data_IF_601236864105
#
_entry.id   IF_601236864105
#
_cell.length_a   1.000
_cell.length_b   1.000
_cell.length_c   1.000
_cell.angle_alpha   90.00
_cell.angle_beta   90.00
_cell.angle_gamma   90.00
#
_symmetry.space_group_name_H-M   'P 1'
#
loop_
_entity.id
_entity.type
_entity.pdbx_description
1 polymer ?
#
# COMPACT_ATOMS: atom_id res chain seq x y z
N UNK A 1 1.56 -16.09 -4.12
CA UNK A 1 2.74 -15.91 -3.38
C UNK A 1 3.02 -14.77 -2.55
N UNK A 2 3.65 -14.74 -1.31
CA UNK A 2 3.31 -13.53 -0.53
C UNK A 2 5.13 -13.10 -1.11
N UNK A 3 4.87 -11.24 -0.76
CA UNK A 3 5.72 -10.60 -0.97
C UNK A 3 7.71 -11.07 -0.60
N UNK A 4 7.43 -11.89 0.63
CA UNK A 4 9.15 -12.28 1.23
C UNK A 4 9.62 -13.42 -0.19
N UNK A 5 9.14 -13.48 -1.26
CA UNK A 5 9.43 -14.78 -2.16
C UNK A 5 10.75 -13.62 -2.97
N UNK A 6 10.21 -12.67 -3.05
CA UNK A 6 11.81 -11.59 -3.26
C UNK A 6 12.89 -11.43 -2.29
N UNK A 7 12.50 -11.70 -1.22
CA UNK A 7 14.09 -11.26 -0.17
C UNK A 7 15.36 -12.49 -0.36
N UNK A 8 15.07 -13.70 -0.84
CA UNK A 8 16.80 -14.35 -1.23
C UNK A 8 17.30 -13.77 -2.28
N UNK A 9 16.61 -12.68 -3.44
CA UNK A 9 17.39 -12.16 -4.55
C UNK A 9 18.31 -10.85 -4.35
N UNK A 10 17.87 -10.35 -2.89
CA UNK A 10 18.99 -9.01 -2.39
C UNK A 10 18.39 -8.81 -0.86
N UNK A 11 19.48 -9.84 0.08
CA UNK A 11 18.82 -9.84 1.38
C UNK A 11 19.83 -8.54 1.93
N UNK A 12 20.79 -7.93 1.55
CA UNK A 12 21.43 -6.51 2.28
C UNK A 12 20.40 -5.39 1.60
N UNK A 13 19.53 -5.57 0.20
CA UNK A 13 18.70 -4.45 0.41
C UNK A 13 17.01 -4.80 1.29
N UNK A 14 17.07 -6.17 1.62
CA UNK A 14 15.86 -6.58 2.54
C UNK A 14 16.13 -5.57 4.05
N UNK A 15 17.00 -5.72 4.80
CA UNK A 15 17.50 -5.22 6.30
C UNK A 15 17.30 -3.67 5.81
N UNK A 16 18.19 -3.04 5.09
CA UNK A 16 18.08 -1.67 4.53
C UNK A 16 16.79 -1.23 4.71
N UNK A 17 15.89 -1.75 3.44
CA UNK A 17 14.44 -1.26 3.49
C UNK A 17 13.70 -1.92 4.74
N UNK A 18 13.60 -2.24 5.41
CA UNK A 18 13.70 -2.55 6.55
C UNK A 18 13.67 -1.39 7.29
N UNK A 19 15.06 -1.49 7.91
CA UNK A 19 15.19 0.01 8.60
C UNK A 19 15.20 1.07 8.11
N UNK A 20 15.28 1.91 6.90
CA UNK A 20 14.61 2.75 6.53
C UNK A 20 13.19 3.33 6.62
N UNK A 21 12.32 2.16 5.82
CA UNK A 21 11.08 2.27 6.45
C UNK A 21 10.68 2.42 7.82
N UNK A 22 11.30 1.79 9.21
CA UNK A 22 10.89 2.00 10.08
C UNK A 22 11.31 3.18 10.63
N UNK A 23 12.63 3.77 10.84
CA UNK A 23 12.89 4.79 10.95
C UNK A 23 12.18 6.17 10.72
N UNK A 24 11.62 5.96 9.04
CA UNK A 24 10.97 7.18 8.81
C UNK A 24 9.44 6.94 9.20
N UNK A 25 8.37 5.89 9.54
CA UNK A 25 7.85 5.85 10.48
C UNK A 25 7.57 6.03 11.77
N UNK A 26 8.29 5.68 12.34
CA UNK A 26 8.72 6.25 14.02
C UNK A 26 9.06 7.59 13.80
N UNK A 27 9.75 8.10 13.12
CA UNK A 27 9.87 9.63 12.60
C UNK A 27 8.53 10.40 12.26
N UNK A 28 7.76 9.82 11.41
CA UNK A 28 6.47 10.12 10.80
C UNK A 28 5.26 9.88 12.66
N UNK A 29 5.54 8.87 12.67
CA UNK A 29 4.65 8.96 14.36
C UNK A 29 4.94 10.15 15.23
N UNK A 30 6.27 10.79 15.47
CA UNK A 30 6.78 11.76 16.09
C UNK A 30 5.68 13.34 15.43
N UNK A 31 6.02 13.22 14.21
CA UNK A 31 5.51 14.50 13.79
C UNK A 31 3.68 14.48 13.89
N UNK A 32 3.64 13.14 13.58
CA UNK A 32 1.81 12.96 14.19
C UNK A 32 1.49 13.43 15.13
N UNK A 33 2.27 13.03 16.53
CA UNK A 33 2.05 13.25 17.84
C UNK A 33 1.88 14.82 18.27
N UNK A 34 3.08 15.68 17.15
CA UNK A 34 3.35 17.01 17.32
C UNK A 34 2.00 17.83 17.05
N UNK A 35 1.80 17.29 15.77
CA UNK A 35 0.57 18.02 15.41
C UNK A 35 -1.15 17.86 16.37
N UNK A 36 -0.44 17.01 17.15
CA UNK A 36 -2.02 16.86 18.27
C UNK A 36 -3.19 15.88 17.88
N UNK A 37 -2.82 15.30 16.71
CA UNK A 37 -4.13 14.05 15.81
C UNK A 37 -3.90 12.66 16.13
N UNK A 38 -4.58 12.00 15.32
CA UNK A 38 -4.69 10.88 15.37
C UNK A 38 -3.05 10.10 15.40
N UNK A 39 -2.44 9.52 15.74
CA UNK A 39 -0.91 8.92 15.85
C UNK A 39 -0.91 7.43 15.56
N UNK A 40 -0.42 7.65 14.10
CA UNK A 40 -0.43 6.07 13.38
C UNK A 40 0.86 5.20 13.80
N UNK A 41 0.74 3.94 15.11
CA UNK A 41 1.71 3.70 15.42
C UNK A 41 2.50 2.82 14.04
N UNK A 42 3.79 3.00 13.99
CA UNK A 42 4.70 1.84 13.32
C UNK A 42 4.62 0.53 13.53
N UNK A 43 3.73 -0.24 12.77
CA UNK A 43 3.90 -1.96 12.70
C UNK A 43 5.54 -2.24 12.36
N UNK A 44 5.76 -2.95 12.99
CA UNK A 44 7.08 -3.45 12.90
C UNK A 44 6.82 -4.78 11.51
N UNK A 45 5.82 -5.51 11.45
CA UNK A 45 5.41 -6.31 10.29
C UNK A 45 5.39 -6.01 8.99
N UNK A 46 4.67 -4.68 9.30
CA UNK A 46 4.16 -3.72 8.01
C UNK A 46 5.82 -2.78 7.53
N UNK A 47 6.45 -2.59 8.35
CA UNK A 47 7.93 -2.45 7.63
C UNK A 47 8.63 -3.15 7.24
N UNK A 48 8.72 -3.96 7.47
CA UNK A 48 9.40 -5.08 7.39
C UNK A 48 8.98 -5.97 6.29
N UNK A 49 7.87 -6.28 5.97
CA UNK A 49 7.42 -6.99 4.65
C UNK A 49 7.32 -6.07 3.35
N UNK A 50 5.93 -4.95 3.53
CA UNK A 50 6.77 -3.58 2.52
C UNK A 50 7.64 -3.23 2.73
N UNK A 51 8.72 -2.30 3.57
CA UNK A 51 9.80 -2.02 3.32
C UNK A 51 10.97 -2.60 2.70
N UNK A 52 10.89 -3.89 3.00
CA UNK A 52 12.13 -4.59 2.61
C UNK A 52 11.41 -5.03 0.86
N UNK A 53 10.43 -5.31 0.82
CA UNK A 53 10.09 -5.47 -0.72
C UNK A 53 10.28 -4.25 -1.91
N UNK A 54 10.05 -2.86 -1.01
CA UNK A 54 9.99 -1.82 -1.46
C UNK A 54 11.69 -1.51 -1.74
N UNK A 55 12.76 -2.08 -0.97
CA UNK A 55 13.84 -1.91 -0.64
C UNK A 55 14.35 -2.78 -1.66
N UNK A 56 14.13 -4.30 -1.82
CA UNK A 56 14.58 -5.04 -2.57
C UNK A 56 14.58 -4.38 -4.14
N UNK A 57 13.07 -4.29 -4.80
CA UNK A 57 12.70 -3.25 -5.90
C UNK A 57 13.48 -2.21 -5.85
N UNK A 58 13.31 -1.54 -5.06
CA UNK A 58 14.51 -0.17 -5.45
C UNK A 58 15.97 -0.06 -5.43
N UNK A 59 16.20 -1.43 -4.79
CA UNK A 59 17.64 -1.74 -5.23
C UNK A 59 18.09 -2.24 -6.61
N UNK A 60 17.25 -3.21 -7.42
CA UNK A 60 17.48 -3.50 -8.42
C UNK A 60 17.05 -2.14 -9.44
N UNK A 61 16.06 -1.70 -9.06
CA UNK A 61 16.23 -0.51 -10.17
C UNK A 61 17.04 0.68 -10.03
N UNK A 62 17.80 0.98 -8.89
CA UNK A 62 18.63 2.16 -8.45
C UNK A 62 19.88 1.67 -7.42
N UNK A 63 20.39 0.81 -7.00
CA UNK A 63 20.98 0.15 -6.32
C UNK A 63 20.95 0.47 -4.90
N UNK A 64 21.89 0.97 -4.12
CA UNK A 64 21.18 0.89 -2.24
C UNK A 64 20.98 2.38 -2.53
N UNK A 65 20.83 3.39 -3.64
CA UNK A 65 20.11 4.37 -3.33
C UNK A 65 18.85 4.29 -3.63
N UNK A 66 18.52 3.67 -4.60
CA UNK A 66 16.57 3.21 -4.97
C UNK A 66 16.30 2.47 -4.05
N UNK A 67 17.27 1.45 -3.06
CA UNK A 67 16.95 1.09 -1.77
C UNK A 67 16.00 1.93 -0.42
N UNK A 68 17.09 2.44 -0.14
CA UNK A 68 16.89 3.40 0.67
C UNK A 68 15.55 4.18 0.31
N UNK A 69 15.68 5.27 -1.11
CA UNK A 69 14.46 5.97 -1.14
C UNK A 69 12.57 5.28 -1.63
N UNK A 70 13.33 4.04 -1.86
CA UNK A 70 12.12 3.02 -2.18
C UNK A 70 11.26 2.76 -0.94
N UNK A 71 12.45 2.62 0.05
CA UNK A 71 12.03 2.06 1.50
C UNK A 71 11.33 3.35 2.26
N UNK A 72 11.88 4.70 2.13
CA UNK A 72 11.67 5.62 3.17
C UNK A 72 10.44 6.24 2.41
N UNK A 73 10.09 6.27 1.00
CA UNK A 73 8.81 6.20 0.41
C UNK A 73 7.42 5.46 0.94
N UNK A 74 7.83 3.95 0.85
CA UNK A 74 7.24 3.26 1.49
C UNK A 74 6.56 3.49 3.28
N UNK A 75 7.60 3.82 3.74
CA UNK A 75 7.49 4.04 5.09
C UNK A 75 6.68 5.36 5.25
N UNK A 76 6.88 6.26 4.72
CA UNK A 76 6.22 7.40 4.51
C UNK A 76 4.45 7.46 4.47
N UNK A 77 4.04 6.45 3.05
CA UNK A 77 2.63 6.18 2.60
C UNK A 77 2.51 5.26 3.53
N UNK A 78 2.64 4.68 4.40
CA UNK A 78 1.97 3.61 5.17
C UNK A 78 2.21 4.22 6.84
N UNK A 79 2.57 5.41 6.78
CA UNK A 79 2.18 6.40 8.31
C UNK A 79 1.23 7.34 8.23
N UNK A 80 0.93 8.30 6.74
CA UNK A 80 0.35 9.23 6.43
C UNK A 80 -1.56 8.45 5.87
N UNK A 81 -0.82 7.77 4.66
CA UNK A 81 -1.58 7.09 4.40
C UNK A 81 -3.32 6.95 5.23
N UNK A 82 -3.13 5.90 6.40
CA UNK A 82 -4.04 5.69 6.89
C UNK A 82 -5.08 6.73 8.18
N UNK A 83 -4.36 7.87 8.22
CA UNK A 83 -4.93 8.85 8.51
C UNK A 83 -5.96 9.61 7.67
N UNK A 84 -5.58 9.19 6.35
CA UNK A 84 -6.63 9.87 5.63
C UNK A 84 -7.71 8.44 4.95
N UNK A 85 -7.31 7.25 5.51
CA UNK A 85 -8.09 6.18 5.56
C UNK A 85 -9.24 6.16 6.56
N UNK A 86 -8.33 6.18 7.48
CA UNK A 86 -9.35 5.86 9.45
C UNK A 86 -11.01 6.44 9.26
N UNK A 87 -11.54 7.29 8.57
CA UNK A 87 -12.48 7.87 8.43
C UNK A 87 -13.56 6.75 7.73
N UNK A 88 -13.09 5.95 6.87
CA UNK A 88 -13.73 5.16 5.49
C UNK A 88 -14.04 3.85 6.81
N UNK A 89 -13.78 3.36 7.73
CA UNK A 89 -13.30 2.58 8.45
C UNK A 89 -14.69 2.10 9.31
N UNK A 90 -15.46 2.87 9.34
CA UNK A 90 -16.62 2.90 10.42
C UNK A 90 -16.07 2.49 12.20
N UNK A 91 -16.48 1.25 12.29
CA UNK A 91 -16.52 0.06 13.80
C UNK A 91 -14.93 0.17 13.78
N UNK A 92 -13.98 -0.47 12.68
CA UNK A 92 -12.61 -0.52 12.63
C UNK A 92 -11.89 0.38 12.80
N UNK A 93 -12.10 1.78 12.75
CA UNK A 93 -11.57 3.22 12.48
C UNK A 93 -11.82 3.68 14.08
N UNK A 94 -12.84 3.14 14.59
CA UNK A 94 -13.29 3.22 15.90
C UNK A 94 -12.77 2.38 17.14
N UNK A 95 -11.93 1.11 16.66
CA UNK A 95 -11.18 0.49 17.51
C UNK A 95 -9.99 0.87 17.04
N UNK A 96 -9.14 1.65 16.73
CA UNK A 96 -8.18 2.31 16.55
C UNK A 96 -7.27 1.12 15.62
N UNK A 97 -7.95 0.71 14.35
CA UNK A 97 -7.34 0.02 14.03
C UNK A 97 -7.30 -0.03 12.44
N UNK A 98 -6.59 -0.56 11.94
CA UNK A 98 -6.31 0.18 10.59
C UNK A 98 -5.12 -0.99 9.68
N UNK A 99 -5.36 -0.76 8.25
CA UNK A 99 -4.81 -1.91 7.41
C UNK A 99 -3.21 -1.18 7.31
N UNK A 100 -2.21 -1.51 6.87
CA UNK A 100 -0.71 -1.27 7.19
C UNK A 100 -0.45 -1.38 5.23
N UNK A 101 -0.72 -1.65 4.53
CA UNK A 101 -0.57 -2.11 3.23
C UNK A 101 -1.06 -0.91 2.18
N UNK A 102 -0.08 -0.08 1.92
CA UNK A 102 -0.40 0.99 0.56
C UNK A 102 -1.48 1.01 0.13
N UNK A 103 -1.43 -0.95 -1.04
CA UNK A 103 -2.66 -0.88 -2.00
C UNK A 103 -4.11 -0.85 -1.28
N UNK A 104 -3.83 -1.38 -0.27
CA UNK A 104 -5.80 -1.75 0.67
C UNK A 104 -5.78 -0.12 0.66
N UNK A 105 -5.06 0.43 1.47
CA UNK A 105 -5.34 2.52 2.00
C UNK A 105 -5.25 2.60 0.89
N UNK A 106 -4.63 2.73 -0.34
CA UNK A 106 -5.02 3.60 -1.41
C UNK A 106 -6.33 3.25 -2.56
N UNK A 107 -7.07 1.57 -2.44
CA UNK A 107 -8.24 1.25 -2.88
C UNK A 107 -8.98 1.82 -2.04
N UNK A 108 -9.19 1.37 -0.88
CA UNK A 108 -10.13 1.77 0.24
C UNK A 108 -10.43 3.21 0.44
N UNK A 109 -9.89 4.51 -0.28
CA UNK A 109 -9.76 5.66 -0.17
C UNK A 109 -10.71 6.09 -1.21
N UNK A 110 -10.37 5.40 -2.41
CA UNK A 110 -11.05 5.44 -3.68
C UNK A 110 -12.28 5.07 -3.37
N UNK A 111 -12.57 3.72 -2.91
CA UNK A 111 -13.80 3.25 -2.64
C UNK A 111 -14.81 3.91 -1.60
N UNK A 112 -14.13 4.14 -0.84
CA UNK A 112 -14.40 5.04 0.76
C UNK A 112 -15.02 6.16 -0.11
N UNK A 113 -14.46 7.42 -0.64
CA UNK A 113 -14.82 8.34 -1.73
C UNK A 113 -15.81 8.14 -2.69
N UNK A 114 -15.94 7.16 -2.99
CA UNK A 114 -17.42 7.23 -4.07
C UNK A 114 -18.51 6.75 -3.61
N UNK A 115 -18.21 5.38 -2.46
CA UNK A 115 -19.06 5.26 -1.02
C UNK A 115 -19.84 6.93 -0.57
N UNK A 116 -19.12 7.47 -0.38
CA UNK A 116 -19.77 8.94 0.53
C UNK A 116 -20.24 9.25 -0.90
N UNK A 117 -19.92 9.66 -1.47
CA UNK A 117 -20.76 10.77 -2.41
C UNK A 117 -22.01 10.06 -3.85
N UNK A 118 -22.01 8.86 -3.67
CA UNK A 118 -22.51 8.20 -4.80
C UNK A 118 -22.86 7.12 -4.06
N UNK A 119 -23.02 6.60 -3.18
CA UNK A 119 -23.52 5.46 -2.24
C UNK A 119 -23.31 4.38 -2.73
N UNK A 120 -24.42 3.12 -2.63
CA UNK A 120 -24.10 1.81 -2.90
C UNK A 120 -24.52 1.94 -4.32
N UNK A 121 -24.92 2.78 -5.20
CA UNK A 121 -25.23 2.47 -6.21
C UNK A 121 -24.00 2.68 -6.71
N UNK A 122 -23.13 3.90 -6.60
CA UNK A 122 -21.45 4.13 -7.03
C UNK A 122 -20.91 2.89 -7.02
N UNK A 123 -20.46 1.88 -6.09
CA UNK A 123 -20.08 0.73 -5.50
C UNK A 123 -20.46 0.17 -6.49
N UNK A 124 -21.98 -0.43 -6.73
CA UNK A 124 -22.30 -1.20 -8.07
C UNK A 124 -21.80 -1.15 -9.48
N UNK A 125 -21.86 0.04 -9.67
CA UNK A 125 -21.32 0.68 -11.11
C UNK A 125 -19.79 0.79 -11.13
N UNK A 126 -19.02 1.13 -10.24
CA UNK A 126 -17.40 0.41 -10.36
C UNK A 126 -17.74 -1.23 -10.90
N UNK A 127 -17.87 -1.60 -9.38
CA UNK A 127 -17.81 -2.98 -9.71
C UNK A 127 -18.01 -4.19 -11.41
N UNK A 128 -19.57 -3.50 -11.38
CA UNK A 128 -19.56 -3.88 -12.97
C UNK A 128 -18.98 -3.51 -14.40
N UNK A 129 -17.86 -1.90 -13.53
CA UNK A 129 -17.66 -1.65 -15.12
C UNK A 129 -15.48 -2.31 -14.64
N UNK A 130 -15.66 -1.92 -13.47
CA UNK A 130 -14.28 -3.34 -13.47
C UNK A 130 -14.30 -4.51 -14.02
N UNK A 131 -15.56 -5.45 -13.61
CA UNK A 131 -15.83 -6.91 -14.00
C UNK A 131 -16.08 -6.88 -16.03
N UNK A 132 -16.71 -5.56 -16.45
CA UNK A 132 -16.68 -5.76 -17.68
C UNK A 132 -15.29 -5.29 -18.54
N UNK A 133 -14.78 -4.50 -17.96
CA UNK A 133 -13.26 -4.52 -18.02
C UNK A 133 -12.43 -5.37 -18.55
N UNK A 134 -12.40 -6.16 -17.11
CA UNK A 134 -11.96 -7.61 -17.16
C UNK A 134 -11.87 -8.48 -18.04
N UNK A 135 -13.22 -8.94 -18.90
CA UNK A 135 -14.07 -9.42 -19.55
C UNK A 135 -13.94 -9.38 -20.98
N UNK A 136 -13.55 -7.61 -21.18
CA UNK A 136 -13.11 -7.18 -22.29
C UNK A 136 -11.68 -7.79 -23.18
N UNK A 137 -10.65 -7.60 -22.07
CA UNK A 137 -9.41 -7.38 -21.69
C UNK A 137 -8.94 -8.71 -22.01
N UNK A 138 -9.76 -9.93 -20.92
CA UNK A 138 -9.50 -11.58 -21.18
C UNK A 138 -10.08 -12.03 -22.78
N UNK A 139 -11.26 -11.54 -23.30
CA UNK A 139 -11.45 -11.46 -25.18
C UNK A 139 -10.68 -11.40 -25.86
N UNK A 140 -9.88 -10.16 -25.69
CA UNK A 140 -8.55 -9.93 -26.56
C UNK A 140 -7.55 -10.32 -26.07
N UNK A 141 -7.16 -11.12 -25.60
CA UNK A 141 -6.16 -11.94 -24.78
C UNK A 141 -6.18 -12.63 -25.92
N UNK A 142 -7.20 -13.77 -25.40
CA UNK A 142 -7.98 -14.95 -25.93
C UNK A 142 -8.12 -14.76 -27.44
N UNK A 143 -8.30 -13.77 -28.36
CA UNK A 143 -8.35 -13.66 -29.44
C UNK A 143 -6.68 -13.56 -30.05
N UNK A 144 -5.75 -12.93 -29.21
CA UNK A 144 -4.61 -12.91 -29.72
C UNK A 144 -3.97 -14.32 -29.58
N UNK A 145 -4.42 -15.10 -29.15
CA UNK A 145 -3.51 -16.39 -28.58
C UNK A 145 -4.13 -17.52 -29.61
N UNK A 146 -5.24 -16.96 -30.10
CA UNK A 146 -6.33 -17.93 -31.10
C UNK A 146 -5.96 -17.49 -32.42
N UNK A 147 -4.99 -16.44 -32.79
CA UNK A 147 -4.54 -16.07 -34.06
C UNK A 147 -2.97 -16.37 -34.23
N UNK A 148 -2.24 -17.22 -33.33
CA UNK A 148 -0.98 -17.75 -33.60
C UNK A 148 -0.71 -19.05 -33.65
#
# INVERSE_FOLDING_TARGET
MDCPIVFPYAQNAVLIGFFVSFIVGVLGMFVLFLFGGVVILPGVVAHFFLGATAGVFGNARGGIRGAVAGAALNGLLITFLPLIFLPFLGDLGGAATTFSDTDFLVVGIIFGNIAKYLGLIGIIVLILLIAGISILFQKRVNQHVNNK
#
